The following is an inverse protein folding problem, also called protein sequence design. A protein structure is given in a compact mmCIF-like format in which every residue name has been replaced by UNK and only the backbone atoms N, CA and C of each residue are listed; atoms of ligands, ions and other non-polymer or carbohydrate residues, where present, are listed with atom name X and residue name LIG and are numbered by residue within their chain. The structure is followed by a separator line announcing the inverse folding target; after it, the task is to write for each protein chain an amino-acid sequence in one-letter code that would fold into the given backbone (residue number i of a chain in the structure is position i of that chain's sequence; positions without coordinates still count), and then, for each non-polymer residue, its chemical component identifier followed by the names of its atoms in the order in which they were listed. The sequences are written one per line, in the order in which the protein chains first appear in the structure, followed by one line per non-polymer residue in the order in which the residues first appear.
data_IF_911733817031
#
_entry.id   IF_911733817031
#
_cell.length_a   1.000
_cell.length_b   1.000
_cell.length_c   1.000
_cell.angle_alpha   90.00
_cell.angle_beta   90.00
_cell.angle_gamma   90.00
#
_symmetry.space_group_name_H-M   'P 1'
#
loop_
_entity.id
_entity.type
_entity.pdbx_description
1 polymer ?
#
# COMPACT_ATOMS: atom_id res chain seq x y z
N UNK A 1 -10.92 20.68 21.39
CA UNK A 1 -10.21 19.18 21.07
C UNK A 1 -11.20 18.18 20.68
N UNK A 2 -12.38 17.76 21.34
CA UNK A 2 -13.36 16.89 20.81
C UNK A 2 -13.67 16.43 19.24
N UNK A 3 -14.18 17.78 18.85
CA UNK A 3 -14.45 17.71 17.25
C UNK A 3 -13.03 17.05 16.43
N UNK A 4 -11.85 17.22 16.94
CA UNK A 4 -10.44 16.66 16.10
C UNK A 4 -10.25 15.41 16.71
N UNK A 5 -11.01 14.78 17.46
CA UNK A 5 -11.71 13.61 18.21
C UNK A 5 -11.85 12.38 17.23
N UNK A 6 -13.00 13.54 17.04
CA UNK A 6 -14.10 12.87 16.17
C UNK A 6 -13.98 12.26 15.23
N UNK A 7 -13.37 13.52 14.43
CA UNK A 7 -12.67 13.39 12.57
C UNK A 7 -11.85 12.44 12.71
N UNK A 8 -10.51 12.53 13.51
CA UNK A 8 -9.48 11.22 13.74
C UNK A 8 -10.24 9.72 13.66
N UNK A 9 -11.06 9.43 14.23
CA UNK A 9 -11.63 8.53 14.77
C UNK A 9 -12.89 8.40 13.82
N UNK A 10 -12.62 9.27 12.88
CA UNK A 10 -13.76 9.00 11.61
C UNK A 10 -12.89 8.22 10.34
N UNK A 11 -11.78 8.50 10.15
CA UNK A 11 -10.99 8.37 9.70
C UNK A 11 -9.79 6.68 10.16
N UNK A 12 -10.10 6.47 11.63
CA UNK A 12 -9.73 4.98 11.49
C UNK A 12 -10.65 4.01 10.79
N UNK A 13 -11.84 4.52 11.53
CA UNK A 13 -13.28 3.91 10.42
C UNK A 13 -12.97 3.77 9.34
N UNK A 14 -12.87 4.67 8.90
CA UNK A 14 -13.49 4.63 7.44
C UNK A 14 -12.09 3.53 7.14
N UNK A 15 -10.74 3.84 7.16
CA UNK A 15 -9.87 2.92 7.20
C UNK A 15 -9.94 1.40 7.29
N UNK A 16 -10.08 0.88 8.39
CA UNK A 16 -10.80 -0.42 8.70
C UNK A 16 -12.00 -0.72 8.40
N UNK A 17 -12.85 -0.12 7.73
CA UNK A 17 -14.07 -0.75 7.44
C UNK A 17 -14.09 -0.61 5.75
N UNK A 18 -13.03 0.32 4.94
CA UNK A 18 -12.52 0.06 3.63
C UNK A 18 -12.30 -1.47 3.46
N UNK A 19 -10.85 -1.45 4.40
CA UNK A 19 -9.98 -2.44 4.45
C UNK A 19 -10.53 -4.09 4.43
N UNK A 20 -11.63 -3.95 5.53
CA UNK A 20 -12.54 -5.19 5.53
C UNK A 20 -13.52 -5.20 4.09
N UNK A 21 -14.10 -4.58 3.66
CA UNK A 21 -14.94 -4.62 2.58
C UNK A 21 -14.44 -4.68 1.29
N UNK A 22 -13.13 -4.28 1.00
CA UNK A 22 -12.09 -5.16 0.13
C UNK A 22 -11.86 -6.23 0.12
N UNK A 23 -11.55 -7.14 1.30
CA UNK A 23 -11.09 -8.56 1.53
C UNK A 23 -12.27 -9.56 1.36
N UNK A 24 -13.39 -8.95 2.08
CA UNK A 24 -14.97 -9.58 1.77
C UNK A 24 -14.97 -9.33 0.71
N UNK A 25 -14.90 -8.50 -0.34
CA UNK A 25 -15.04 -8.33 -1.59
C UNK A 25 -14.52 -9.42 -2.51
N UNK A 26 -13.17 -9.46 -2.36
CA UNK A 26 -11.85 -10.45 -2.94
C UNK A 26 -12.66 -11.80 -2.65
N UNK A 27 -12.51 -11.77 -1.48
CA UNK A 27 -12.72 -13.19 -0.88
C UNK A 27 -14.11 -13.76 -1.29
N UNK A 28 -15.13 -13.25 -1.66
CA UNK A 28 -16.47 -13.80 -1.81
C UNK A 28 -16.91 -13.48 -3.62
N UNK A 29 -16.06 -12.54 -4.20
CA UNK A 29 -15.55 -12.72 -5.74
C UNK A 29 -14.76 -13.88 -6.38
N UNK A 30 -13.62 -13.97 -6.06
CA UNK A 30 -12.41 -14.98 -6.18
C UNK A 30 -12.86 -16.15 -5.65
N UNK A 31 -13.33 -16.84 -4.53
CA UNK A 31 -13.43 -17.80 -3.68
C UNK A 31 -11.92 -17.78 -3.23
N UNK A 32 -11.01 -16.89 -2.82
CA UNK A 32 -9.90 -16.94 -2.58
C UNK A 32 -9.61 -17.26 -1.05
N UNK A 33 -8.76 -17.74 -0.89
CA UNK A 33 -8.59 -18.39 0.83
C UNK A 33 -7.82 -16.82 1.92
N UNK A 34 -8.40 -16.81 2.97
CA UNK A 34 -7.58 -15.31 3.70
C UNK A 34 -6.23 -15.69 3.99
N UNK A 35 -5.97 -17.22 4.02
CA UNK A 35 -4.72 -17.50 4.22
C UNK A 35 -3.26 -16.61 3.01
N UNK A 36 -3.53 -16.38 2.31
CA UNK A 36 -3.12 -15.55 0.96
C UNK A 36 -3.26 -13.87 1.52
N UNK A 37 -4.27 -13.39 2.03
CA UNK A 37 -3.79 -12.29 2.71
C UNK A 37 -2.68 -12.13 4.16
N UNK A 38 -2.57 -13.20 4.79
CA UNK A 38 -1.85 -13.35 5.53
C UNK A 38 -0.36 -13.71 5.09
N UNK A 39 -0.04 -14.03 3.98
CA UNK A 39 1.19 -14.14 3.17
C UNK A 39 1.18 -12.64 2.27
N UNK A 40 0.70 -11.45 2.00
CA UNK A 40 0.77 -10.43 1.72
C UNK A 40 1.31 -9.72 2.89
N UNK A 41 0.70 -9.81 3.99
CA UNK A 41 0.80 -9.19 5.38
C UNK A 41 2.09 -9.24 6.58
N UNK A 42 2.78 -10.41 5.86
CA UNK A 42 3.79 -11.02 6.06
C UNK A 42 4.95 -10.30 5.29
N UNK A 43 4.79 -10.39 3.99
CA UNK A 43 5.79 -9.64 3.15
C UNK A 43 5.90 -8.20 3.22
N UNK A 44 4.46 -7.60 3.72
CA UNK A 44 4.67 -6.05 3.98
C UNK A 44 5.29 -5.77 5.19
N UNK A 45 5.08 -6.79 6.19
CA UNK A 45 5.68 -6.46 7.34
C UNK A 45 6.90 -6.76 7.34
N UNK A 46 7.37 -7.51 6.75
CA UNK A 46 9.33 -7.97 6.63
C UNK A 46 9.68 -6.63 5.53
N UNK A 47 9.22 -6.30 4.42
CA UNK A 47 9.75 -5.25 3.92
C UNK A 47 10.12 -3.60 4.33
N UNK A 48 8.82 -3.67 5.72
CA UNK A 48 8.88 -2.22 5.75
C UNK A 48 10.16 -2.23 7.29
N UNK A 49 9.98 -3.61 7.98
CA UNK A 49 11.30 -3.64 8.60
C UNK A 49 12.71 -3.32 7.90
N UNK A 50 12.73 -3.79 6.56
CA UNK A 50 14.21 -3.57 5.64
C UNK A 50 14.33 -2.12 5.63
N UNK A 51 12.99 -1.54 4.88
CA UNK A 51 13.30 -0.64 4.44
C UNK A 51 13.82 0.35 5.39
N UNK A 52 12.86 0.77 6.72
CA UNK A 52 13.45 1.30 7.93
C UNK A 52 14.60 0.95 8.12
N UNK A 53 15.12 0.06 8.53
CA UNK A 53 16.68 -0.37 8.53
C UNK A 53 17.63 0.22 7.33
N UNK A 54 17.48 0.02 6.25
CA UNK A 54 18.11 0.70 5.10
C UNK A 54 17.95 2.16 5.37
N UNK A 55 16.68 2.98 5.39
CA UNK A 55 16.47 4.07 6.01
C UNK A 55 17.24 4.91 7.17
N UNK A 56 17.35 4.17 8.33
CA UNK A 56 18.27 4.61 9.42
C UNK A 56 19.53 4.65 9.11
N UNK A 57 20.76 3.87 8.79
CA UNK A 57 22.04 3.39 8.11
C UNK A 57 22.30 5.25 7.31
N UNK A 58 21.16 5.67 6.14
CA UNK A 58 21.33 7.07 5.57
C UNK A 58 21.73 8.16 6.34
N UNK A 59 22.66 9.08 5.77
CA UNK A 59 22.55 10.77 5.98
C UNK A 59 21.35 11.48 6.54
N UNK A 60 21.41 11.49 8.15
CA UNK A 60 19.56 12.40 8.25
C UNK A 60 19.81 13.74 7.30
N UNK A 61 21.36 14.54 7.49
CA UNK A 61 21.08 16.10 6.28
C UNK A 61 20.75 15.44 5.45
N UNK A 62 21.33 14.52 4.51
CA UNK A 62 21.09 14.30 3.46
C UNK A 62 19.97 14.03 2.77
N UNK A 63 19.03 13.43 3.78
CA UNK A 63 17.54 12.69 3.59
C UNK A 63 16.75 13.94 3.67
N UNK A 64 16.85 14.72 4.57
CA UNK A 64 16.60 16.09 4.67
C UNK A 64 16.62 16.90 2.86
N UNK A 65 17.11 16.96 2.15
CA UNK A 65 16.87 17.62 1.33
C UNK A 65 16.08 16.50 0.58
N UNK A 66 14.86 17.17 0.15
CA UNK A 66 13.40 16.60 -0.58
C UNK A 66 13.94 15.98 -1.13
N UNK A 67 14.48 16.15 -2.45
CA UNK A 67 15.00 15.32 -3.66
C UNK A 67 15.75 13.83 -3.42
N UNK A 68 16.79 14.33 -2.53
CA UNK A 68 17.43 13.16 -1.81
C UNK A 68 16.63 12.24 -1.22
N UNK A 69 15.53 12.77 -0.34
CA UNK A 69 15.01 11.41 0.65
C UNK A 69 13.86 11.03 -0.06
N UNK A 70 13.23 12.29 -0.93
CA UNK A 70 12.06 11.21 -2.02
C UNK A 70 13.11 9.82 -2.87
N UNK A 71 14.14 10.18 -3.24
CA UNK A 71 14.74 9.38 -4.06
C UNK A 71 15.32 7.97 -3.06
N UNK A 72 15.63 8.09 -2.07
CA UNK A 72 16.18 7.40 -1.11
C UNK A 72 14.82 6.54 -0.54
N UNK A 73 13.70 6.85 -0.04
CA UNK A 73 12.54 6.67 0.06
C UNK A 73 12.17 5.65 -0.75
N UNK A 74 11.93 6.24 -2.28
CA UNK A 74 11.18 5.34 -3.13
C UNK A 74 11.76 3.89 -3.60
N UNK A 75 12.81 4.14 -3.95
CA UNK A 75 14.48 2.89 -4.01
C UNK A 75 14.30 2.20 -3.25
N UNK A 76 14.54 2.50 -1.68
CA UNK A 76 14.26 1.74 -0.36
C UNK A 76 12.77 0.92 -0.41
N UNK A 77 11.83 1.62 -0.86
CA UNK A 77 10.88 1.03 -0.85
C UNK A 77 10.52 -0.18 -2.20
N UNK A 78 10.85 0.14 -3.41
CA UNK A 78 10.59 -0.77 -4.53
C UNK A 78 11.74 -1.98 -4.19
N UNK A 79 12.83 -1.77 -3.55
CA UNK A 79 14.15 -3.00 -3.61
C UNK A 79 13.79 -3.68 -2.19
N UNK A 80 12.77 -3.68 -0.95
CA UNK A 80 12.46 -4.12 -0.09
C UNK A 80 10.82 -4.35 -0.12
N UNK A 81 10.12 -4.17 -0.63
CA UNK A 81 8.82 -4.30 -1.10
C UNK A 81 8.27 -5.80 -2.10
N UNK A 82 9.10 -5.41 -3.13
CA UNK A 82 9.03 -6.56 -4.20
C UNK A 82 9.97 -7.29 -4.23
N UNK A 83 10.83 -7.17 -3.81
CA UNK A 83 11.09 -8.85 -3.54
C UNK A 83 11.10 -9.81 -2.12
N UNK A 84 10.68 -8.79 -1.24
CA UNK A 84 10.01 -9.43 -0.13
C UNK A 84 8.56 -10.67 -0.58
N UNK A 85 7.63 -9.81 -1.80
CA UNK A 85 6.70 -10.35 -2.39
C UNK A 85 7.02 -11.55 -2.94
N UNK A 86 8.26 -10.98 -4.27
CA UNK A 86 8.69 -12.19 -4.79
C UNK A 86 9.29 -13.75 -4.21
N UNK A 87 9.90 -13.58 -2.93
CA UNK A 87 10.46 -14.42 -1.96
C UNK A 87 8.77 -14.95 -1.22
N UNK A 88 8.14 -14.01 -1.12
CA UNK A 88 6.26 -14.45 -0.45
C UNK A 88 5.63 -15.30 -1.43
N UNK A 89 5.77 -15.45 -2.97
CA UNK A 89 5.51 -16.43 -3.86
C UNK A 89 6.18 -17.78 -3.38
N UNK A 90 7.57 -17.27 -3.95
CA UNK A 90 8.33 -18.51 -3.80
C UNK A 90 8.58 -19.91 -2.76
N UNK A 91 8.12 -18.83 -1.26
CA UNK A 91 8.58 -19.67 -0.32
C UNK A 91 6.46 -19.41 0.81
N UNK A 92 5.98 -18.80 0.32
CA UNK A 92 4.82 -18.92 1.70
C UNK A 92 3.47 -19.31 0.57
N UNK A 93 3.65 -18.80 -0.74
CA UNK A 93 2.83 -18.97 -1.72
C UNK A 93 2.88 -19.77 -2.90
N UNK A 94 3.61 -20.81 -3.04
CA UNK A 94 4.00 -21.37 -3.68
C UNK A 94 2.98 -21.73 -5.13
N UNK A 95 2.05 -21.81 -4.54
CA UNK A 95 0.56 -22.68 -5.45
C UNK A 95 -0.13 -21.65 -5.78
N UNK A 96 -0.09 -20.19 -5.43
CA UNK A 96 -0.08 -19.16 -6.22
C UNK A 96 -0.11 -19.10 -7.47
N UNK A 97 -1.16 -18.85 -8.66
CA UNK A 97 -1.00 -18.83 -10.44
C UNK A 97 -2.15 -18.22 -10.97
N UNK A 98 -3.01 -18.09 -10.10
CA UNK A 98 -4.33 -16.89 -10.43
C UNK A 98 -4.13 -15.38 -9.82
N UNK A 99 -4.59 -14.66 -10.78
CA UNK A 99 -5.12 -13.31 -10.55
C UNK A 99 -5.63 -12.98 -9.31
N UNK A 100 -6.53 -13.91 -8.90
CA UNK A 100 -7.51 -13.90 -8.19
C UNK A 100 -6.42 -13.85 -6.41
N UNK A 101 -5.28 -14.74 -6.20
CA UNK A 101 -4.75 -14.82 -5.44
C UNK A 101 -3.10 -14.27 -5.72
N UNK A 102 -3.30 -13.23 -6.14
CA UNK A 102 -2.18 -12.29 -6.32
C UNK A 102 -2.80 -11.10 -5.95
N UNK A 103 -3.93 -10.62 -6.40
CA UNK A 103 -4.75 -9.56 -6.15
C UNK A 103 -5.20 -9.75 -4.27
N UNK A 104 -5.01 -10.95 -3.44
CA UNK A 104 -5.23 -11.10 -2.06
C UNK A 104 -4.04 -10.82 -1.57
N UNK A 105 -3.07 -11.24 -1.79
CA UNK A 105 -1.61 -11.09 -1.49
C UNK A 105 -1.27 -9.74 -1.52
N UNK A 106 -1.51 -9.08 -2.65
CA UNK A 106 -1.11 -7.52 -2.95
C UNK A 106 -2.37 -7.17 -1.74
N UNK A 107 -3.43 -7.24 -1.41
CA UNK A 107 -4.00 -6.37 -0.53
C UNK A 107 -3.91 -6.53 0.75
N UNK A 108 -3.36 -7.90 1.17
CA UNK A 108 -2.30 -8.22 2.54
C UNK A 108 -1.41 -7.56 2.61
N UNK A 109 -0.60 -7.18 1.51
CA UNK A 109 0.64 -6.22 1.74
C UNK A 109 0.59 -4.64 1.87
N UNK A 110 -0.66 -4.01 0.87
CA UNK A 110 -0.67 -2.68 0.85
C UNK A 110 -1.84 -2.33 2.01
N UNK A 111 -2.71 -3.61 2.84
CA UNK A 111 -3.55 -3.17 3.96
C UNK A 111 -2.41 -2.67 4.86
N UNK A 112 -1.01 -3.16 5.04
CA UNK A 112 -0.23 -3.17 6.92
C UNK A 112 -0.05 -1.02 6.53
N UNK A 113 0.19 -0.45 6.00
CA UNK A 113 -0.07 0.79 5.78
C UNK A 113 -1.25 1.36 6.79
N UNK A 114 -2.78 0.76 5.64
CA UNK A 114 -3.69 1.16 6.07
C UNK A 114 -4.19 1.19 7.24
N UNK A 115 -3.76 -0.13 7.94
CA UNK A 115 -4.09 -0.86 9.48
C UNK A 115 -3.18 -0.22 10.22
N UNK A 116 -1.73 0.34 10.19
CA UNK A 116 -1.05 0.96 11.26
C UNK A 116 -1.47 2.46 10.77
N UNK A 117 -2.04 3.15 9.83
CA UNK A 117 -2.55 4.26 10.16
C UNK A 117 -3.91 4.38 10.82
N UNK A 118 -5.02 3.34 10.76
CA UNK A 118 -6.24 3.15 10.92
C UNK A 118 -5.80 2.94 12.61
N UNK A 119 -4.74 2.62 12.87
CA UNK A 119 -4.52 2.19 14.90
C UNK A 119 -4.06 3.34 15.21
N UNK A 120 -3.19 4.27 14.55
CA UNK A 120 -2.25 5.74 15.12
C UNK A 120 -3.71 6.27 15.73
N UNK A 121 -4.55 6.27 14.12
CA UNK A 121 -5.60 7.46 14.35
C UNK A 121 -6.97 7.13 15.43
N UNK A 122 -7.07 5.84 15.58
CA UNK A 122 -7.87 5.39 16.57
C UNK A 122 -7.55 5.74 18.16
N UNK A 123 -5.99 5.12 18.27
CA UNK A 123 -5.64 5.90 19.37
C UNK A 123 -5.48 7.06 19.48
N UNK A 124 -4.98 7.87 18.54
CA UNK A 124 -5.05 9.68 18.92
C UNK A 124 -6.47 10.11 18.84
N UNK A 125 -7.35 9.60 18.13
CA UNK A 125 -9.00 9.79 17.92
C UNK A 125 -9.45 10.03 19.83
N UNK A 126 -9.19 8.66 20.22
CA UNK A 126 -9.34 8.38 21.55
C UNK A 126 -8.86 9.66 22.55
N UNK A 127 -7.60 9.73 22.54
CA UNK A 127 -6.88 10.45 23.19
C UNK A 127 -7.95 11.83 23.44
N UNK A 128 -7.74 12.60 22.04
CA UNK A 128 -8.45 13.93 21.51
C UNK A 128 -9.79 13.95 21.94
N UNK A 129 -10.42 13.40 22.53
CA UNK A 129 -12.21 13.03 23.12
C UNK A 129 -11.58 13.28 24.45
N UNK A 130 -10.94 13.49 25.25
CA UNK A 130 -10.80 13.76 26.39
C UNK A 130 -10.25 14.95 26.62
N UNK A 131 -9.83 16.06 25.83
CA UNK A 131 -9.10 17.27 26.10
C UNK A 131 -10.52 17.87 25.73
N UNK A 132 -10.49 19.39 26.51
CA UNK A 132 -11.31 20.75 26.39
C UNK A 132 -11.88 21.23 24.96
N UNK A 133 -12.43 21.87 25.27
CA UNK A 133 -13.02 22.06 23.74
C UNK A 133 -12.40 22.93 23.19
N UNK A 134 -11.64 23.75 22.70
CA UNK A 134 -11.07 24.63 21.71
C UNK A 134 -11.88 23.94 20.59
N UNK A 135 -12.80 24.82 20.12
CA UNK A 135 -13.60 25.42 18.78
C UNK A 135 -12.25 25.16 17.67
N UNK A 136 -12.20 24.52 16.66
CA UNK A 136 -11.11 24.86 15.20
C UNK A 136 -11.43 26.49 14.70
N UNK A 137 -10.10 26.25 14.37
CA UNK A 137 -10.24 27.77 13.90
C UNK A 137 -11.04 27.87 12.11
N UNK A 138 -10.66 26.83 12.00
CA UNK A 138 -11.56 26.11 10.10
C UNK A 138 -11.73 24.74 10.17
N UNK A 139 -12.80 24.56 10.65
CA UNK A 139 -13.83 22.85 10.68
C UNK A 139 -13.65 22.64 9.20
N UNK A 140 -13.81 22.70 8.00
CA UNK A 140 -13.92 22.67 6.76
C UNK A 140 -12.56 22.18 6.06
N UNK A 141 -11.53 23.19 6.35
CA UNK A 141 -9.79 22.52 6.21
C UNK A 141 -9.60 20.94 7.07
N UNK A 142 -9.92 21.48 8.13
CA UNK A 142 -10.05 19.75 8.69
C UNK A 142 -10.78 18.42 8.14
N UNK A 143 -11.97 18.60 7.94
CA UNK A 143 -12.69 17.60 7.39
C UNK A 143 -12.43 17.17 5.89
N UNK A 144 -11.52 18.46 5.26
CA UNK A 144 -10.87 18.26 3.79
C UNK A 144 -10.08 17.32 4.10
N UNK A 145 -9.14 17.42 5.23
CA UNK A 145 -7.66 16.65 5.21
C UNK A 145 -7.96 15.49 6.38
N UNK A 146 -8.81 15.01 6.42
CA UNK A 146 -9.33 13.57 7.13
C UNK A 146 -9.90 12.86 5.92
N UNK A 147 -10.56 13.75 5.12
CA UNK A 147 -11.21 13.01 3.92
C UNK A 147 -10.19 12.99 3.16
N UNK A 148 -8.51 13.56 2.93
CA UNK A 148 -7.29 13.30 2.12
C UNK A 148 -6.92 12.35 2.53
N UNK A 149 -6.52 11.99 3.97
CA UNK A 149 -6.07 10.93 4.81
C UNK A 149 -6.89 9.44 4.59
N UNK A 150 -7.94 9.54 4.86
CA UNK A 150 -8.48 8.60 4.34
C UNK A 150 -8.38 7.79 2.68
N UNK A 151 -8.74 8.99 1.93
CA UNK A 151 -8.34 7.95 0.74
C UNK A 151 -6.70 7.79 0.17
N UNK A 152 -5.88 8.30 0.89
CA UNK A 152 -4.45 8.26 1.01
C UNK A 152 -4.49 6.90 1.59
N UNK A 153 -4.62 6.49 2.31
CA UNK A 153 -4.68 5.75 3.16
C UNK A 153 -5.18 4.12 2.33
N UNK A 154 -5.90 4.28 1.49
CA UNK A 154 -6.70 3.02 0.72
C UNK A 154 -6.32 3.00 -0.48
N UNK A 155 -6.29 3.77 -1.50
CA UNK A 155 -6.41 4.41 -3.02
C UNK A 155 -4.40 3.34 -3.53
N UNK A 156 -3.61 3.31 -2.26
CA UNK A 156 -2.07 2.70 -2.35
C UNK A 156 -2.58 0.97 -2.35
N UNK A 157 -3.48 0.72 -2.12
CA UNK A 157 -3.99 -0.68 -1.52
C UNK A 157 -3.78 -1.05 -3.60
N UNK A 158 -4.71 -0.40 -3.87
CA UNK A 158 -4.85 -1.03 -5.71
C UNK A 158 -4.07 -1.73 -6.26
N UNK A 159 -2.56 -0.15 -5.89
CA UNK A 159 -1.58 -0.81 -6.36
C UNK A 159 -0.93 -2.06 -5.95
N UNK A 160 -0.31 -1.83 -4.86
CA UNK A 160 0.27 -3.32 -4.32
C UNK A 160 -0.47 -4.67 -4.57
N UNK A 161 -1.99 -4.15 -5.14
CA UNK A 161 -2.81 -5.82 -6.02
C UNK A 161 -2.03 -5.56 -6.66
N UNK A 162 -2.04 -4.66 -8.09
CA UNK A 162 -1.36 -4.60 -9.56
C UNK A 162 -0.50 -5.10 -9.04
N UNK A 163 0.90 -4.43 -8.45
CA UNK A 163 2.38 -5.32 -8.44
C UNK A 163 2.53 -6.06 -7.92
N UNK A 164 1.30 -6.66 -7.05
CA UNK A 164 1.39 -8.09 -7.02
C UNK A 164 1.29 -9.26 -8.28
N UNK A 165 0.08 -8.78 -8.90
CA UNK A 165 -0.04 -9.32 -9.97
C UNK A 165 1.03 -9.23 -11.06
N UNK A 166 2.09 -8.19 -11.18
CA UNK A 166 2.84 -8.00 -11.58
C UNK A 166 4.09 -8.82 -11.40
N UNK A 167 4.77 -9.11 -10.50
CA UNK A 167 5.54 -9.44 -9.44
C UNK A 167 5.18 -11.71 -9.84
N UNK A 168 3.92 -11.93 -9.78
CA UNK A 168 3.58 -13.01 -9.81
C UNK A 168 4.05 -13.55 -11.13
N UNK A 169 3.99 -12.41 -12.97
CA UNK A 169 4.52 -12.80 -13.82
C UNK A 169 5.79 -13.17 -13.69
N UNK A 170 6.52 -13.21 -12.75
CA UNK A 170 8.06 -13.73 -12.65
C UNK A 170 7.70 -15.54 -13.13
N UNK A 171 7.13 -15.80 -12.38
CA UNK A 171 6.78 -17.54 -12.01
C UNK A 171 5.63 -17.63 -13.31
N UNK A 172 4.87 -16.82 -13.72
CA UNK A 172 3.82 -17.36 -14.50
C UNK A 172 4.71 -17.35 -16.19
N UNK A 173 5.77 -16.84 -16.15
CA UNK A 173 6.52 -16.72 -17.44
C UNK A 173 7.77 -16.96 -17.76
N UNK A 174 8.55 -16.87 -16.42
CA UNK A 174 9.89 -17.68 -16.53
C UNK A 174 11.13 -16.73 -16.69
N UNK A 175 10.25 -15.09 -16.70
CA UNK A 175 10.95 -14.13 -16.74
C UNK A 175 11.63 -13.01 -15.73
N UNK A 176 12.95 -12.42 -14.81
CA UNK A 176 13.04 -11.72 -14.30
C UNK A 176 12.68 -10.28 -14.46
N UNK A 177 12.54 -10.10 -15.63
CA UNK A 177 12.37 -8.86 -15.89
C UNK A 177 11.26 -8.07 -15.34
N UNK A 178 10.20 -9.30 -14.75
CA UNK A 178 8.53 -8.36 -14.30
C UNK A 178 9.00 -7.82 -12.94
N UNK A 179 10.04 -8.61 -12.26
CA UNK A 179 10.46 -7.69 -11.16
C UNK A 179 11.27 -6.92 -10.94
N UNK A 180 11.60 -6.46 -12.02
CA UNK A 180 12.50 -5.16 -11.99
C UNK A 180 11.43 -4.28 -12.60
N UNK A 181 10.79 -4.71 -13.23
CA UNK A 181 9.34 -3.76 -13.76
C UNK A 181 8.63 -3.38 -12.71
N UNK A 182 8.61 -4.26 -11.67
CA UNK A 182 7.29 -4.02 -9.95
C UNK A 182 8.28 -2.85 -9.37
N UNK A 183 9.73 -3.21 -9.45
CA UNK A 183 10.49 -2.63 -8.42
C UNK A 183 11.04 -1.13 -8.55
N UNK A 184 10.70 -0.56 -10.57
CA UNK A 184 11.02 0.49 -10.74
C UNK A 184 9.43 1.21 -10.57
N UNK A 185 8.47 0.77 -11.20
CA UNK A 185 7.24 1.35 -10.92
C UNK A 185 6.56 1.37 -9.65
N UNK A 186 6.90 0.91 -8.39
CA UNK A 186 6.60 1.45 -7.02
C UNK A 186 7.50 2.34 -6.56
N UNK A 187 9.09 2.57 -6.86
CA UNK A 187 9.87 3.17 -6.44
C UNK A 187 9.59 4.64 -7.04
N UNK A 188 8.99 4.68 -8.34
CA UNK A 188 9.11 6.00 -9.01
C UNK A 188 7.72 6.53 -8.60
N UNK A 189 6.76 5.58 -8.06
CA UNK A 189 5.36 6.20 -7.40
C UNK A 189 5.89 6.61 -6.13
N UNK A 190 6.48 5.98 -5.10
CA UNK A 190 6.85 6.36 -3.81
C UNK A 190 7.85 7.61 -3.84
N UNK A 191 8.73 8.01 -5.20
CA UNK A 191 9.39 9.02 -5.33
C UNK A 191 8.35 10.58 -5.10
N UNK A 192 7.65 10.34 -6.84
CA UNK A 192 6.25 11.02 -7.04
C UNK A 192 5.50 11.56 -5.63
N UNK A 193 5.19 10.38 -5.05
CA UNK A 193 4.55 10.89 -3.50
C UNK A 193 5.34 12.22 -3.14
N UNK A 194 6.18 11.46 -2.65
CA UNK A 194 6.89 12.39 -1.65
C UNK A 194 7.31 13.69 -2.01
N UNK A 195 7.39 13.82 -3.35
CA UNK A 195 7.79 14.85 -3.99
C UNK A 195 6.43 15.84 -3.96
N UNK A 196 5.59 15.18 -3.80
CA UNK A 196 4.43 16.12 -4.17
C UNK A 196 3.45 17.01 -3.14
N UNK A 197 3.85 15.85 -1.94
CA UNK A 197 3.35 16.85 -0.22
C UNK A 197 3.43 15.34 0.67
N UNK A 198 2.48 15.94 1.89
CA UNK A 198 1.98 14.86 2.44
C UNK A 198 0.57 14.55 2.44
N UNK A 199 0.37 13.71 3.31
CA UNK A 199 -0.61 12.67 2.81
C UNK A 199 -1.85 13.20 3.00
N UNK A 200 -2.13 14.16 3.89
CA UNK A 200 -3.21 15.26 4.05
C UNK A 200 -3.05 16.43 2.44
N UNK A 201 -2.50 16.32 1.89
CA UNK A 201 -2.05 17.05 0.89
C UNK A 201 -3.23 16.62 -0.59
N UNK A 202 -4.29 17.28 -0.94
CA UNK A 202 -5.03 16.72 -2.40
C UNK A 202 -4.15 16.79 -3.16
N UNK A 203 -3.08 17.34 -3.53
CA UNK A 203 -2.56 16.87 -4.43
C UNK A 203 -1.79 15.39 -4.76
N UNK A 204 -1.48 14.94 -3.37
CA UNK A 204 -1.12 13.39 -3.05
C UNK A 204 -2.15 12.59 -3.53
N UNK A 205 -3.39 12.85 -3.17
CA UNK A 205 -4.69 12.25 -3.36
C UNK A 205 -4.96 11.85 -4.83
N UNK A 206 -4.91 13.04 -5.26
CA UNK A 206 -5.05 13.19 -7.02
C UNK A 206 -4.31 12.21 -7.48
N UNK A 207 -2.75 12.43 -7.20
CA UNK A 207 -1.81 11.39 -7.88
C UNK A 207 -1.86 9.78 -7.71
N UNK A 208 -1.94 9.75 -6.49
CA UNK A 208 -2.66 8.26 -6.03
C UNK A 208 -3.98 7.63 -6.18
N UNK A 209 -4.82 8.54 -6.54
CA UNK A 209 -5.65 8.68 -7.48
C UNK A 209 -5.85 7.67 -9.03
N UNK A 210 -4.75 8.41 -10.06
CA UNK A 210 -4.00 8.21 -11.26
C UNK A 210 -3.60 6.93 -10.99
N UNK A 211 -2.64 7.56 -10.04
CA UNK A 211 -1.94 5.37 -9.83
C UNK A 211 -3.16 4.13 -9.18
N UNK A 212 -4.12 4.04 -8.86
CA UNK A 212 -4.81 3.64 -8.70
C UNK A 212 -5.72 3.20 -10.04
N UNK A 213 -6.24 4.00 -10.78
CA UNK A 213 -6.49 3.95 -12.22
C UNK A 213 -5.71 3.57 -12.95
N UNK A 214 -4.38 3.29 -13.28
CA UNK A 214 -3.42 2.62 -14.05
C UNK A 214 -3.18 1.98 -13.26
N UNK A 215 -3.26 1.41 -12.13
CA UNK A 215 -3.24 0.24 -11.50
C UNK A 215 -3.94 -1.04 -11.67
N UNK A 216 -5.67 -0.42 -11.91
CA UNK A 216 -6.65 -1.25 -12.00
C UNK A 216 -6.46 -1.69 -13.64
N UNK A 217 -6.20 -0.42 -14.82
CA UNK A 217 -5.91 -0.85 -15.74
C UNK A 217 -4.98 -2.46 -15.96
N UNK A 218 -3.74 -1.95 -15.47
CA UNK A 218 -3.08 -3.27 -15.22
C UNK A 218 -3.39 -4.55 -15.07
N UNK A 219 -4.16 -4.23 -13.72
CA UNK A 219 -4.94 -5.85 -13.67
C UNK A 219 -6.27 -6.47 -14.68
N UNK A 220 -6.75 -5.62 -15.13
CA UNK A 220 -7.75 -5.59 -16.28
C UNK A 220 -6.67 -6.20 -17.15
N UNK A 221 -5.86 -5.81 -17.60
CA UNK A 221 -5.45 -5.76 -19.00
C UNK A 221 -4.18 -7.16 -19.33
N UNK A 222 -3.39 -7.23 -17.95
CA UNK A 222 -2.23 -7.71 -17.75
C UNK A 222 -3.03 -9.52 -18.20
N UNK A 223 -2.75 -9.77 -19.34
CA UNK A 223 -3.65 -10.97 -19.18
C UNK A 223 -2.91 -12.43 -18.57
N UNK A 224 -3.25 -13.28 -18.13
CA UNK A 224 -2.73 -14.60 -18.02
C UNK A 224 -2.80 -15.20 -19.41
N UNK A 225 -0.90 -15.82 -19.49
CA UNK A 225 -0.48 -16.78 -19.72
C UNK A 225 -0.67 -18.68 -19.43
N UNK A 226 -1.12 -19.46 -19.97
CA UNK A 226 -1.27 -20.60 -19.63
C UNK A 226 0.53 -20.90 -19.41
N UNK A 227 0.56 -21.62 -18.19
CA UNK A 227 1.35 -21.90 -17.80
C UNK A 227 2.42 -23.46 -19.14
N UNK A 228 3.38 -22.87 -19.35
CA UNK A 228 4.12 -23.40 -20.44
C UNK A 228 4.33 -25.23 -20.07
N UNK A 229 3.24 -26.07 -20.15
CA UNK A 229 3.01 -27.30 -19.50
C UNK A 229 4.43 -27.52 -20.23
N UNK A 230 6.12 -27.70 -19.45
CA UNK A 230 7.13 -28.54 -19.44
C UNK A 230 6.88 -30.07 -20.30
N UNK A 231 6.81 -30.01 -21.48
CA UNK A 231 6.27 -31.46 -22.02
C UNK A 231 7.66 -31.98 -21.54
N UNK A 232 7.76 -32.49 -20.18
CA UNK A 232 9.13 -33.83 -20.03
C UNK A 232 8.16 -35.33 -20.95
#
# INVERSE_FOLDING_TARGET
MFFYGLLVLGVAISLLCGAAGLVIGLHRRGAVPYALLTVGAITGILSLVVQVALLQVADRALLNILPIGALAVGIAAGFSEEPARFLGYHYLAPAAVTRGQALMIGAGHGLIETLYTALIAFGLGLSLLGYETTHPDDPAALVSGALAESLNGLLPVVMHMALSWIVLQVFLRGELFWLFGAIFFHAVIEIMAALLGSADDWMVVIFRLIVALVSLMVIVRLRDRPLLVAEE
#
